data_IF_921539589623
#
_entry.id   IF_921539589623
#
_cell.length_a   1.000
_cell.length_b   1.000
_cell.length_c   1.000
_cell.angle_alpha   90.00
_cell.angle_beta   90.00
_cell.angle_gamma   90.00
#
_symmetry.space_group_name_H-M   'P 1'
#
loop_
_entity.id
_entity.type
_entity.pdbx_description
1 polymer ?
#
# COMPACT_ATOMS: atom_id res chain seq x y z
N UNK A 1 25.01 -20.66 -11.48
CA UNK A 1 24.23 -20.17 -11.92
C UNK A 1 22.79 -20.23 -12.01
N UNK A 2 22.77 -21.78 -10.97
CA UNK A 2 21.45 -22.35 -10.44
C UNK A 2 20.31 -21.87 -9.24
N UNK A 3 21.89 -21.52 -8.84
CA UNK A 3 20.80 -20.99 -7.20
C UNK A 3 19.76 -19.79 -7.26
N UNK A 4 20.75 -19.19 -8.18
CA UNK A 4 19.70 -17.83 -8.73
C UNK A 4 18.45 -18.10 -9.23
N UNK A 5 18.41 -19.65 -9.80
CA UNK A 5 16.79 -19.50 -10.62
C UNK A 5 16.39 -20.12 -9.43
N UNK A 6 16.39 -21.07 -8.93
CA UNK A 6 15.68 -21.91 -7.80
C UNK A 6 15.17 -20.96 -7.00
N UNK A 7 15.79 -20.16 -6.28
CA UNK A 7 15.38 -18.97 -5.58
C UNK A 7 14.55 -18.11 -5.81
N UNK A 8 14.45 -17.97 -7.68
CA UNK A 8 13.43 -16.82 -7.89
C UNK A 8 12.33 -18.17 -8.37
N UNK A 9 11.79 -19.14 -8.99
CA UNK A 9 11.26 -20.23 -9.03
C UNK A 9 10.35 -20.25 -7.66
N UNK A 10 11.32 -20.73 -6.47
CA UNK A 10 10.15 -20.75 -5.33
C UNK A 10 10.04 -19.25 -4.92
N UNK A 11 10.43 -18.28 -5.31
CA UNK A 11 9.86 -16.86 -5.26
C UNK A 11 8.26 -16.87 -5.61
N UNK A 12 8.72 -17.23 -6.78
CA UNK A 12 7.22 -17.31 -7.70
C UNK A 12 6.23 -18.19 -7.16
N UNK A 13 6.78 -19.51 -7.02
CA UNK A 13 5.59 -20.39 -6.02
C UNK A 13 5.07 -19.90 -5.18
N UNK A 14 5.71 -19.32 -4.35
CA UNK A 14 5.96 -19.35 -2.67
C UNK A 14 4.76 -17.83 -2.78
N UNK A 15 4.67 -16.90 -3.79
CA UNK A 15 4.65 -15.71 -4.06
C UNK A 15 2.78 -15.94 -4.81
N UNK A 16 2.68 -17.23 -5.23
CA UNK A 16 1.30 -17.76 -5.82
C UNK A 16 0.61 -18.59 -4.98
N UNK A 17 0.53 -19.00 -3.84
CA UNK A 17 0.06 -19.62 -3.10
C UNK A 17 -1.38 -19.48 -2.85
N UNK A 18 -2.81 -20.43 -3.31
CA UNK A 18 -3.86 -20.18 -3.23
C UNK A 18 -4.50 -19.47 -1.72
N UNK A 19 -5.16 -18.61 -1.99
CA UNK A 19 -5.50 -17.82 -0.68
C UNK A 19 -7.30 -18.09 -1.12
N UNK A 20 -7.40 -18.94 0.06
CA UNK A 20 -8.74 -19.58 0.03
C UNK A 20 -9.84 -18.80 0.78
N UNK A 21 -11.00 -17.99 0.21
CA UNK A 21 -11.99 -17.18 1.02
C UNK A 21 -13.37 -17.88 0.69
N UNK A 22 -13.74 -17.60 2.39
CA UNK A 22 -14.72 -18.01 2.52
C UNK A 22 -15.48 -16.65 3.13
N UNK A 23 -16.96 -16.65 2.33
CA UNK A 23 -17.80 -15.74 3.00
C UNK A 23 -18.56 -15.98 4.45
N UNK A 24 -18.16 -15.12 5.54
CA UNK A 24 -18.83 -15.08 6.78
C UNK A 24 -20.02 -14.72 7.10
N UNK A 25 -20.86 -15.12 7.71
CA UNK A 25 -22.34 -14.38 8.28
C UNK A 25 -22.22 -13.25 8.88
N UNK A 26 -21.14 -13.26 10.12
CA UNK A 26 -20.42 -11.82 11.15
C UNK A 26 -19.94 -11.19 10.73
N UNK A 27 -19.52 -10.20 10.98
CA UNK A 27 -18.27 -9.29 11.05
C UNK A 27 -17.46 -9.81 11.83
N UNK A 28 -15.91 -10.08 11.55
CA UNK A 28 -15.12 -10.41 12.52
C UNK A 28 -13.56 -9.38 12.90
N UNK A 29 -13.32 -9.42 14.01
CA UNK A 29 -12.32 -8.63 13.85
C UNK A 29 -10.91 -8.90 13.64
N UNK A 30 -9.69 -8.68 13.28
CA UNK A 30 -8.57 -9.44 12.84
C UNK A 30 -8.16 -10.03 14.44
N UNK A 31 -7.47 -11.27 14.75
CA UNK A 31 -6.95 -11.57 15.50
C UNK A 31 -5.35 -11.30 15.65
N UNK A 32 -4.53 -11.66 17.08
CA UNK A 32 -3.54 -11.20 16.94
C UNK A 32 -3.15 -12.51 18.29
N UNK A 33 -1.45 -12.56 18.13
CA UNK A 33 -0.80 -13.67 19.37
C UNK A 33 -0.41 -12.73 20.50
N UNK A 34 0.36 -13.47 21.14
CA UNK A 34 0.50 -12.69 22.55
C UNK A 34 1.60 -11.79 22.16
N UNK A 35 2.40 -11.61 21.30
CA UNK A 35 3.41 -11.58 20.61
C UNK A 35 2.72 -9.71 19.94
N UNK A 36 1.61 -9.72 19.59
CA UNK A 36 0.74 -8.96 18.60
C UNK A 36 0.93 -8.77 17.27
N UNK A 37 1.46 -9.85 17.03
CA UNK A 37 1.43 -10.44 15.40
C UNK A 37 0.08 -10.37 15.00
N UNK A 38 -0.07 -10.20 13.63
CA UNK A 38 -1.46 -10.76 13.21
C UNK A 38 -1.77 -12.32 12.36
N UNK A 39 -2.50 -12.79 13.43
CA UNK A 39 -2.79 -14.49 12.75
C UNK A 39 -4.05 -14.49 12.09
N UNK A 40 -5.30 -13.75 12.17
CA UNK A 40 -6.31 -13.80 11.29
C UNK A 40 -6.58 -12.14 11.07
N UNK A 41 -6.96 -11.77 9.62
CA UNK A 41 -7.07 -10.80 9.23
C UNK A 41 -8.41 -10.26 9.19
N UNK A 42 -9.46 -11.09 10.01
CA UNK A 42 -10.77 -10.92 10.07
C UNK A 42 -11.69 -10.58 8.93
N UNK A 43 -12.99 -9.91 8.83
CA UNK A 43 -13.75 -9.61 8.21
C UNK A 43 -13.34 -8.96 7.00
N UNK A 44 -13.40 -9.14 5.65
CA UNK A 44 -12.35 -7.84 4.60
C UNK A 44 -13.76 -7.93 3.38
N UNK A 45 -13.59 -6.74 2.84
CA UNK A 45 -14.21 -6.53 1.48
C UNK A 45 -13.06 -7.06 0.15
N UNK A 46 -13.36 -7.66 -0.67
CA UNK A 46 -12.58 -8.15 -1.96
C UNK A 46 -12.83 -7.19 -2.91
N UNK A 47 -12.50 -6.38 -3.72
CA UNK A 47 -13.15 -6.29 -4.74
C UNK A 47 -12.18 -7.29 -6.10
N UNK A 48 -12.87 -7.60 -6.63
CA UNK A 48 -12.22 -7.83 -8.04
C UNK A 48 -12.51 -7.26 -9.13
N UNK A 49 -11.43 -7.02 -10.24
CA UNK A 49 -11.70 -6.03 -11.03
C UNK A 49 -10.33 -5.98 -11.79
N UNK A 50 -11.00 -6.42 -13.27
CA UNK A 50 -9.83 -6.60 -14.54
C UNK A 50 -9.60 -5.28 -15.53
N UNK A 51 -8.75 -4.83 -15.17
CA UNK A 51 -8.13 -3.48 -16.13
C UNK A 51 -7.19 -3.51 -17.20
N UNK A 52 -8.81 -3.28 -18.04
CA UNK A 52 -7.99 -3.12 -19.46
C UNK A 52 -7.10 -1.93 -19.98
N UNK A 53 -5.98 -2.26 -20.75
CA UNK A 53 -4.70 -1.52 -21.01
C UNK A 53 -4.95 -0.33 -20.35
N UNK A 54 -5.94 0.62 -20.80
CA UNK A 54 -6.06 2.31 -21.32
C UNK A 54 -6.40 2.91 -20.45
N UNK A 55 -7.17 2.29 -19.57
CA UNK A 55 -7.91 3.48 -18.42
C UNK A 55 -6.79 2.81 -16.46
N UNK A 56 -5.80 2.53 -16.45
CA UNK A 56 -4.86 2.39 -15.68
C UNK A 56 -4.79 3.37 -14.72
N UNK A 57 -4.54 4.74 -14.78
CA UNK A 57 -3.92 6.01 -14.52
C UNK A 57 -4.83 6.35 -13.50
N UNK A 58 -6.37 6.59 -13.35
CA UNK A 58 -7.09 7.00 -12.49
C UNK A 58 -7.21 5.86 -11.17
N UNK A 59 -7.30 4.31 -11.39
CA UNK A 59 -7.50 3.34 -10.62
C UNK A 59 -5.88 3.10 -9.87
N UNK A 60 -5.09 3.31 -10.65
CA UNK A 60 -3.70 2.90 -10.02
C UNK A 60 -3.35 4.07 -8.75
N UNK A 61 -3.63 5.35 -9.49
CA UNK A 61 -3.63 6.78 -8.98
C UNK A 61 -4.05 6.58 -7.31
N UNK A 62 -5.82 5.82 -7.50
CA UNK A 62 -6.17 5.26 -6.26
C UNK A 62 -5.36 4.68 -5.16
N UNK A 63 -5.22 3.28 -6.00
CA UNK A 63 -4.37 2.21 -5.12
C UNK A 63 -3.54 2.60 -4.45
N UNK A 64 -2.70 3.47 -5.21
CA UNK A 64 -1.63 4.12 -4.73
C UNK A 64 -1.45 4.72 -3.50
N UNK A 65 -2.77 5.25 -3.40
CA UNK A 65 -2.84 5.97 -1.69
C UNK A 65 -3.75 5.31 -1.00
N UNK A 66 -4.81 4.03 -1.73
CA UNK A 66 -5.35 3.44 -0.87
C UNK A 66 -4.53 2.28 -0.10
N UNK A 67 -4.72 1.78 1.58
CA UNK A 67 -4.47 0.82 2.38
C UNK A 67 -5.24 -0.30 1.77
N UNK A 68 -4.50 -1.61 1.07
CA UNK A 68 -5.29 -2.81 0.56
C UNK A 68 -4.22 -3.96 1.04
N UNK A 69 -4.52 -5.02 1.12
CA UNK A 69 -4.14 -6.34 0.37
C UNK A 69 -3.86 -6.90 -0.71
N UNK A 70 -2.84 -7.11 -1.44
CA UNK A 70 -3.20 -7.79 -2.75
C UNK A 70 -3.44 -9.07 -2.54
N UNK A 71 -4.28 -9.82 -2.81
CA UNK A 71 -4.39 -11.27 -2.51
C UNK A 71 -3.88 -12.12 -3.78
N UNK A 72 -3.88 -11.41 -5.08
CA UNK A 72 -3.63 -11.90 -6.22
C UNK A 72 -3.66 -11.01 -7.51
N UNK A 73 -3.15 -10.92 -8.61
CA UNK A 73 -4.09 -10.12 -9.67
C UNK A 73 -5.43 -10.18 -9.69
N UNK A 74 -5.83 -8.59 -9.82
CA UNK A 74 -7.11 -8.16 -10.03
C UNK A 74 -7.55 -8.33 -8.75
N UNK A 75 -7.50 -8.72 -8.03
CA UNK A 75 -8.11 -8.96 -6.03
C UNK A 75 -7.71 -8.63 -5.37
N UNK A 76 -8.18 -7.38 -4.88
CA UNK A 76 -7.78 -6.40 -3.73
C UNK A 76 -8.58 -6.78 -2.51
N UNK A 77 -8.23 -6.78 -1.26
CA UNK A 77 -8.83 -7.37 -0.02
C UNK A 77 -8.56 -5.66 0.72
N UNK A 78 -9.34 -5.28 1.53
CA UNK A 78 -9.65 -4.02 2.36
C UNK A 78 -10.50 -4.73 3.72
N UNK A 79 -10.06 -3.58 4.94
CA UNK A 79 -10.23 -3.69 6.06
C UNK A 79 -12.18 -3.75 5.77
N UNK A 80 -13.04 -4.34 6.49
CA UNK A 80 -14.37 -4.60 6.96
C UNK A 80 -14.98 -3.22 7.63
N UNK A 81 -13.73 -1.98 8.14
CA UNK A 81 -14.63 -1.29 8.99
C UNK A 81 -14.80 -0.37 8.43
N UNK A 82 -16.06 0.40 9.16
CA UNK A 82 -16.74 1.79 8.81
C UNK A 82 -15.91 2.86 9.16
N UNK A 83 -14.74 2.99 8.48
CA UNK A 83 -13.98 4.63 8.80
C UNK A 83 -15.18 5.18 8.54
N UNK A 84 -15.11 6.46 8.87
CA UNK A 84 -16.35 7.53 8.62
C UNK A 84 -15.08 8.52 8.62
N UNK A 85 -14.92 9.60 8.17
CA UNK A 85 -14.18 10.49 7.64
C UNK A 85 -13.91 11.17 8.86
N UNK A 86 -12.68 11.34 8.96
CA UNK A 86 -12.02 12.56 9.91
C UNK A 86 -12.25 13.88 9.18
N UNK A 87 -12.52 15.42 9.61
CA UNK A 87 -13.26 16.14 9.13
C UNK A 87 -12.04 16.75 8.49
N UNK A 88 -10.83 15.84 8.09
CA UNK A 88 -9.54 16.57 7.53
C UNK A 88 -8.97 15.62 6.11
N UNK A 89 -10.33 14.79 5.84
CA UNK A 89 -10.15 14.05 4.40
C UNK A 89 -9.95 12.85 4.10
N UNK A 90 -9.72 12.17 5.51
CA UNK A 90 -8.87 11.04 6.02
C UNK A 90 -8.93 9.76 5.48
N UNK A 91 -9.47 9.26 4.71
CA UNK A 91 -9.98 7.65 4.78
C UNK A 91 -10.81 7.18 3.09
N UNK A 92 -10.03 6.13 2.55
CA UNK A 92 -10.24 5.62 0.94
C UNK A 92 -11.94 5.26 1.43
N UNK A 93 -12.81 5.71 0.53
CA UNK A 93 -14.35 4.97 0.30
C UNK A 93 -14.11 4.03 -0.28
N UNK A 94 -14.09 2.62 -0.43
CA UNK A 94 -14.05 1.37 -0.91
C UNK A 94 -15.30 1.53 -2.23
N UNK A 95 -16.31 1.89 -1.74
CA UNK A 95 -17.66 2.41 -2.93
C UNK A 95 -17.18 2.97 -3.42
N UNK A 96 -16.77 4.26 -3.80
CA UNK A 96 -16.10 5.16 -4.87
C UNK A 96 -15.19 4.50 -5.49
N UNK A 97 -13.93 3.80 -4.68
CA UNK A 97 -13.12 2.87 -5.81
C UNK A 97 -14.00 2.07 -6.44
N UNK A 98 -14.87 1.27 -6.09
CA UNK A 98 -15.70 0.20 -6.78
C UNK A 98 -16.12 0.35 -8.04
N UNK A 99 -17.15 2.15 -7.91
CA UNK A 99 -17.28 2.60 -8.52
C UNK A 99 -16.96 3.08 -9.80
N UNK A 100 -15.62 3.69 -9.52
CA UNK A 100 -14.69 3.78 -10.60
C UNK A 100 -13.66 2.71 -11.21
N UNK A 101 -13.60 1.24 -10.46
CA UNK A 101 -13.51 0.56 -11.46
C UNK A 101 -14.63 -0.34 -12.35
N UNK A 102 -16.01 -0.13 -11.81
CA UNK A 102 -16.92 -0.39 -12.43
C UNK A 102 -17.27 -0.12 -13.66
N UNK A 103 -17.01 1.78 -13.86
CA UNK A 103 -16.76 2.29 -14.99
C UNK A 103 -15.85 1.76 -16.20
N UNK A 104 -14.50 0.70 -15.78
CA UNK A 104 -13.52 0.47 -16.24
C UNK A 104 -13.78 -0.89 -16.65
N UNK A 105 -14.43 -1.91 -16.22
CA UNK A 105 -14.86 -3.02 -15.91
C UNK A 105 -15.85 -3.30 -15.62
N UNK A 106 -17.10 -3.61 -16.43
CA UNK A 106 -18.55 -4.06 -15.99
C UNK A 106 -18.58 -5.02 -15.13
N UNK A 107 -17.98 -5.81 -15.23
CA UNK A 107 -17.33 -7.11 -14.39
C UNK A 107 -16.68 -7.11 -13.08
N UNK A 108 -16.89 -6.20 -12.85
CA UNK A 108 -16.06 -5.50 -11.30
C UNK A 108 -16.87 -6.02 -10.21
N UNK A 109 -16.75 -6.69 -9.48
CA UNK A 109 -17.40 -7.34 -8.25
C UNK A 109 -16.75 -6.89 -7.28
N UNK A 110 -17.84 -6.83 -6.15
CA UNK A 110 -17.53 -6.23 -4.47
C UNK A 110 -18.03 -7.43 -3.72
N UNK A 111 -17.34 -7.90 -2.76
CA UNK A 111 -18.03 -9.07 -1.84
C UNK A 111 -17.36 -8.56 -0.54
N UNK A 112 -18.72 -8.33 0.00
CA UNK A 112 -18.28 -8.13 1.60
C UNK A 112 -18.32 -9.28 2.45
N UNK A 113 -17.86 -9.28 3.65
CA UNK A 113 -17.70 -10.23 4.76
C UNK A 113 -17.15 -11.07 4.23
N UNK A 114 -16.17 -11.08 3.78
CA UNK A 114 -15.34 -12.32 3.03
C UNK A 114 -14.13 -12.25 4.47
N UNK A 115 -13.27 -13.68 4.75
CA UNK A 115 -12.33 -14.40 5.92
C UNK A 115 -11.28 -15.05 4.69
N UNK A 116 -10.07 -14.61 5.18
CA UNK A 116 -8.91 -15.72 4.21
C UNK A 116 -9.28 -17.27 6.14
N UNK A 117 -9.62 -18.58 4.46
CA UNK A 117 -9.47 -19.61 5.42
C UNK A 117 -8.31 -20.50 5.41
N UNK A 118 -7.26 -20.35 4.55
CA UNK A 118 -6.01 -20.74 5.14
C UNK A 118 -4.91 -19.83 5.91
N UNK A 119 -5.66 -19.44 7.10
CA UNK A 119 -4.44 -18.64 7.79
C UNK A 119 -3.16 -19.07 8.42
N UNK A 120 -2.87 -20.18 7.75
CA UNK A 120 -1.55 -20.43 8.11
C UNK A 120 -0.52 -19.50 7.77
N UNK A 121 0.70 -19.78 8.51
CA UNK A 121 1.63 -18.76 9.24
C UNK A 121 2.46 -18.74 7.54
N UNK A 122 2.28 -19.05 6.78
CA UNK A 122 2.90 -18.73 5.45
C UNK A 122 2.51 -17.77 4.26
N UNK A 123 0.42 -18.30 4.55
CA UNK A 123 -0.11 -16.99 3.93
C UNK A 123 -0.54 -15.82 4.63
N UNK A 124 -0.19 -15.92 5.90
CA UNK A 124 -0.39 -14.72 7.08
C UNK A 124 0.91 -13.94 6.63
N UNK A 125 1.94 -14.55 6.88
CA UNK A 125 3.55 -13.97 6.05
C UNK A 125 3.32 -13.30 4.75
N UNK A 126 2.99 -14.09 3.84
CA UNK A 126 2.95 -13.73 2.55
C UNK A 126 2.25 -12.41 2.08
N UNK A 127 0.59 -12.50 2.41
CA UNK A 127 0.09 -11.40 2.58
C UNK A 127 0.87 -9.92 3.02
N UNK A 128 1.36 -10.22 4.44
CA UNK A 128 2.07 -9.48 4.94
C UNK A 128 3.00 -9.00 4.20
N UNK A 129 4.26 -9.32 3.30
CA UNK A 129 5.46 -9.01 2.66
C UNK A 129 4.90 -8.36 1.80
N UNK A 130 3.91 -8.68 0.85
CA UNK A 130 3.10 -7.76 -0.34
C UNK A 130 2.95 -6.52 -0.01
N UNK A 131 2.11 -6.25 1.38
CA UNK A 131 2.29 -4.62 1.79
C UNK A 131 3.42 -4.24 1.79
N UNK A 132 4.70 -5.16 3.10
CA UNK A 132 5.58 -4.37 3.28
C UNK A 132 6.64 -3.62 1.91
N UNK A 133 6.72 -4.56 1.11
CA UNK A 133 7.57 -4.55 -0.05
C UNK A 133 6.75 -3.22 -0.94
N UNK A 134 5.23 -2.98 -1.01
CA UNK A 134 4.64 -2.27 -1.84
C UNK A 134 4.79 -0.56 -1.08
N UNK A 135 5.05 -1.01 -0.01
CA UNK A 135 5.10 0.77 1.32
C UNK A 135 6.54 0.75 1.06
N UNK A 136 8.03 -0.34 1.06
CA UNK A 136 9.02 0.14 1.02
C UNK A 136 9.48 0.78 -0.40
N UNK A 137 9.28 0.34 -1.76
CA UNK A 137 8.71 0.68 -2.78
C UNK A 137 8.50 2.12 -3.27
N UNK A 138 7.18 2.24 -2.81
CA UNK A 138 6.96 4.02 -2.03
C UNK A 138 8.26 4.71 -1.48
N UNK A 139 8.59 4.16 -0.30
CA UNK A 139 9.19 4.66 0.08
C UNK A 139 10.85 5.27 -0.48
N UNK A 140 11.20 4.17 -1.04
CA UNK A 140 12.35 4.28 -1.91
C UNK A 140 12.28 5.31 -3.03
N UNK A 141 11.37 5.48 -3.69
CA UNK A 141 10.87 6.09 -4.53
C UNK A 141 10.75 7.65 -4.02
N UNK A 142 10.11 8.08 -2.92
CA UNK A 142 10.19 9.14 -2.17
C UNK A 142 11.94 9.61 -2.36
N UNK A 143 12.56 8.55 -1.21
CA UNK A 143 14.17 8.88 -0.83
C UNK A 143 14.97 9.43 -2.11
N UNK A 144 14.50 8.69 -2.95
CA UNK A 144 15.37 9.24 -4.78
C UNK A 144 14.94 10.21 -4.75
N UNK A 145 13.48 10.47 -5.09
CA UNK A 145 13.58 11.66 -5.25
C UNK A 145 13.83 13.01 -4.65
N UNK A 146 13.93 12.97 -2.61
CA UNK A 146 14.75 14.12 -2.22
C UNK A 146 15.94 13.97 -2.25
N UNK A 147 16.70 12.57 -3.03
CA UNK A 147 18.48 12.68 -3.47
C UNK A 147 18.48 13.47 -4.45
N UNK A 148 17.50 12.84 -5.41
CA UNK A 148 17.63 14.09 -6.83
C UNK A 148 17.74 15.19 -6.25
N UNK A 149 16.90 15.50 -5.88
CA UNK A 149 16.25 17.04 -5.76
C UNK A 149 17.51 17.95 -4.60
N UNK A 150 17.85 17.62 -3.82
CA UNK A 150 19.10 18.18 -2.91
C UNK A 150 19.91 18.12 -3.53
N UNK A 151 20.48 16.79 -4.30
CA UNK A 151 21.75 17.08 -5.84
C UNK A 151 21.67 18.46 -6.87
N UNK A 152 20.28 18.35 -7.46
CA UNK A 152 20.15 19.20 -8.54
C UNK A 152 20.64 20.84 -7.62
N UNK A 153 19.66 20.61 -6.88
CA UNK A 153 19.58 22.31 -5.57
C UNK A 153 21.48 22.81 -5.76
N UNK A 154 21.77 21.91 -5.21
CA UNK A 154 23.40 21.83 -4.82
C UNK A 154 24.32 22.26 -6.14
N UNK A 155 24.02 21.26 -7.22
CA UNK A 155 24.96 21.57 -8.37
C UNK A 155 24.31 22.64 -9.32
N UNK A 156 23.33 23.76 -8.75
CA UNK A 156 22.93 25.13 -9.22
C UNK A 156 21.81 24.13 -10.43
N UNK A 157 21.10 23.28 -11.04
CA UNK A 157 20.84 22.92 -12.26
C UNK A 157 19.34 23.03 -11.89
N UNK A 158 18.73 23.30 -11.38
CA UNK A 158 17.01 23.38 -11.03
C UNK A 158 16.65 25.00 -10.37
N UNK A 159 15.74 25.68 -10.94
CA UNK A 159 15.65 27.02 -10.50
C UNK A 159 15.07 26.88 -9.27
N UNK A 160 14.71 28.00 -8.21
CA UNK A 160 13.56 27.89 -6.94
C UNK A 160 12.03 27.35 -7.18
N UNK A 161 11.54 27.69 -8.45
CA UNK A 161 10.23 27.69 -8.88
C UNK A 161 10.22 26.22 -9.14
N UNK A 162 10.62 25.76 -9.96
CA UNK A 162 11.23 24.39 -10.15
C UNK A 162 10.91 23.26 -8.78
N UNK A 163 12.50 23.78 -8.06
CA UNK A 163 12.56 23.46 -6.64
C UNK A 163 11.48 23.37 -5.95
N UNK A 164 10.64 24.27 -5.68
CA UNK A 164 9.30 24.18 -4.86
C UNK A 164 8.34 23.40 -5.18
N UNK A 165 7.78 23.35 -6.58
CA UNK A 165 7.22 22.24 -7.21
C UNK A 165 7.75 21.09 -7.17
N UNK A 166 8.89 20.45 -7.09
CA UNK A 166 9.09 19.12 -6.78
C UNK A 166 9.02 18.87 -5.34
N UNK A 167 9.86 19.52 -4.53
CA UNK A 167 9.48 19.44 -2.93
C UNK A 167 7.99 19.41 -2.64
N UNK A 168 7.16 19.97 -3.57
CA UNK A 168 5.71 19.85 -2.94
C UNK A 168 5.21 18.65 -3.29
N UNK A 169 5.62 17.93 -4.42
CA UNK A 169 4.91 17.18 -5.06
C UNK A 169 5.70 15.99 -4.06
N UNK A 170 6.44 15.81 -4.06
CA UNK A 170 7.23 14.73 -3.23
C UNK A 170 6.98 14.42 -1.84
N UNK A 171 6.52 15.87 -0.77
CA UNK A 171 5.84 15.80 0.38
C UNK A 171 4.44 15.59 0.07
N UNK A 172 3.35 15.75 -0.96
CA UNK A 172 2.27 15.41 -1.03
C UNK A 172 2.45 13.42 -1.03
N UNK A 173 3.52 12.93 -1.92
CA UNK A 173 3.40 11.58 -1.50
C UNK A 173 3.98 10.79 -0.42
N UNK A 174 4.78 11.77 0.58
CA UNK A 174 5.26 11.34 1.73
C UNK A 174 3.93 11.41 2.45
N UNK A 175 3.16 12.43 2.51
CA UNK A 175 1.96 12.58 3.39
C UNK A 175 1.16 11.24 3.13
N UNK A 176 1.07 11.20 2.06
CA UNK A 176 -0.18 9.80 1.81
C UNK A 176 0.64 8.49 2.36
N UNK A 177 1.95 8.30 2.11
CA UNK A 177 2.43 7.90 2.33
C UNK A 177 2.46 7.30 4.21
N UNK A 178 2.52 8.16 4.81
CA UNK A 178 2.60 7.97 6.55
C UNK A 178 1.45 7.94 6.87
N UNK A 179 0.17 8.25 5.78
CA UNK A 179 -1.55 7.74 6.34
C UNK A 179 -1.19 6.32 6.34
N UNK A 180 -1.16 5.81 5.02
CA UNK A 180 -0.84 4.41 5.24
C UNK A 180 -0.43 3.65 6.20
N UNK A 181 0.97 3.96 6.38
CA UNK A 181 1.75 3.23 7.28
C UNK A 181 0.96 3.14 8.78
N UNK A 182 0.65 4.41 9.07
CA UNK A 182 -0.50 4.50 9.94
C UNK A 182 -1.47 3.76 10.31
N UNK A 183 -1.84 3.09 9.38
CA UNK A 183 -2.94 2.54 8.72
C UNK A 183 -3.01 1.02 8.87
N UNK A 184 -1.85 0.46 8.39
CA UNK A 184 -1.20 -0.55 8.63
C UNK A 184 -0.81 -0.95 9.96
N UNK A 185 -0.32 0.02 10.52
CA UNK A 185 0.30 -0.16 11.88
C UNK A 185 -0.88 -0.83 12.62
N UNK A 186 -2.13 0.07 12.85
CA UNK A 186 -2.92 -0.07 13.26
C UNK A 186 -3.76 -1.43 12.80
N UNK A 187 -4.14 -1.39 11.61
CA UNK A 187 -4.47 -2.51 11.26
C UNK A 187 -3.91 -4.02 11.22
N UNK A 188 -2.52 -4.17 10.78
CA UNK A 188 -1.56 -5.41 10.59
C UNK A 188 -0.38 -4.93 11.25
N UNK A 189 0.05 -4.48 12.14
CA UNK A 189 0.95 -4.38 13.25
C UNK A 189 2.17 -4.43 12.68
N UNK A 190 2.30 -3.82 11.14
CA UNK A 190 3.53 -3.64 10.82
C UNK A 190 4.12 -2.18 11.01
N UNK A 191 5.21 -2.12 11.53
CA UNK A 191 5.85 -0.64 12.06
C UNK A 191 6.79 -0.54 10.83
N UNK A 192 6.48 0.71 10.13
CA UNK A 192 7.32 1.31 9.41
C UNK A 192 8.12 2.93 10.14
N UNK A 193 8.26 3.57 11.55
CA UNK A 193 8.61 4.41 11.73
C UNK A 193 9.96 4.61 11.79
N UNK A 194 10.90 3.24 11.35
CA UNK A 194 12.20 3.82 11.36
C UNK A 194 12.56 3.91 10.06
N UNK A 195 11.88 3.80 8.76
CA UNK A 195 12.37 3.91 7.49
C UNK A 195 11.26 5.62 6.83
N UNK A 196 10.85 5.86 7.66
CA UNK A 196 9.47 7.16 7.57
C UNK A 196 10.73 8.00 7.82
N UNK A 197 11.54 7.42 9.23
CA UNK A 197 12.97 8.76 9.57
C UNK A 197 13.87 9.10 8.62
N UNK A 198 14.05 8.40 7.75
CA UNK A 198 14.61 8.50 6.97
C UNK A 198 14.47 9.29 5.94
N UNK A 199 13.16 9.67 5.50
CA UNK A 199 12.62 10.60 4.25
C UNK A 199 12.37 11.83 5.39
N UNK A 200 12.35 12.11 6.43
CA UNK A 200 12.04 13.04 7.14
C UNK A 200 13.50 13.95 7.41
N UNK A 201 14.56 12.69 7.68
CA UNK A 201 15.70 13.25 7.49
C UNK A 201 16.41 14.02 6.24
N UNK A 202 15.90 13.91 4.86
CA UNK A 202 15.60 14.17 3.54
C UNK A 202 15.31 15.32 3.51
N UNK A 203 14.12 15.12 4.26
CA UNK A 203 13.20 16.28 4.33
C UNK A 203 14.10 18.15 4.73
N UNK A 204 14.71 17.34 6.20
CA UNK A 204 15.27 18.55 6.43
C UNK A 204 16.47 18.82 6.13
N UNK A 205 17.07 17.85 5.48
CA UNK A 205 18.51 18.53 4.77
C UNK A 205 17.90 19.73 3.26
N UNK A 206 16.93 18.92 2.81
CA UNK A 206 16.56 19.93 2.07
C UNK A 206 16.36 21.58 2.38
N UNK A 207 15.19 21.79 4.02
CA UNK A 207 14.64 22.82 3.83
C UNK A 207 15.90 23.57 4.53
N UNK A 208 17.16 22.74 4.47
CA UNK A 208 18.76 23.79 5.92
C UNK A 208 19.38 24.27 4.33
N UNK A 209 18.78 23.93 3.40
CA UNK A 209 19.91 24.50 2.07
C UNK A 209 19.24 25.52 1.42
N UNK A 210 17.82 25.69 2.14
CA UNK A 210 17.15 26.75 1.16
C UNK A 210 17.10 28.11 1.97
N UNK A 211 17.49 28.65 3.11
CA UNK A 211 17.87 28.76 3.99
C UNK A 211 19.47 30.02 3.40
#
# INVERSE_FOLDING_TARGET
>A
MENRKLERTLKIIGGNQPVLLKRTREIKRPAYDEEGNIIDFGSLIIIVYNARKDDKGKIRWLLSRTPYIKICRSVYAFRHNNYKYDKRGDLFDVNYLFALMKENDKDAKIFSRMSIVNNDAETVKMLLDRVRVRIERKMRGILNGYMKLIRANYEGQIDRKRLIDEEKKLYSKFVALRRMSIFYEKWLKINFSKDLMKIYSMIRKLHSMKT
#
